data_IF_361847092436
#
_entry.id   IF_361847092436
#
_cell.length_a   1.000
_cell.length_b   1.000
_cell.length_c   1.000
_cell.angle_alpha   90.00
_cell.angle_beta   90.00
_cell.angle_gamma   90.00
#
_symmetry.space_group_name_H-M   'P 1'
#
loop_
_entity.id
_entity.type
_entity.pdbx_description
1 polymer ?
#
# COMPACT_ATOMS: atom_id res chain seq x y z
N UNK A 1 -47.45 -37.17 -5.22
CA UNK A 1 -48.39 -35.96 -4.86
C UNK A 1 -47.89 -34.84 -5.90
N UNK A 2 -48.26 -33.88 -6.11
CA UNK A 2 -47.85 -32.80 -7.74
C UNK A 2 -47.16 -32.08 -6.93
N UNK A 3 -45.91 -32.04 -6.52
CA UNK A 3 -45.01 -30.61 -6.57
C UNK A 3 -45.30 -29.75 -7.26
N UNK A 4 -46.06 -28.39 -7.23
CA UNK A 4 -45.88 -27.34 -7.89
C UNK A 4 -44.44 -26.94 -8.22
N UNK A 5 -43.90 -26.77 -9.13
CA UNK A 5 -42.78 -25.93 -9.79
C UNK A 5 -42.60 -24.92 -9.14
N UNK A 6 -41.80 -24.13 -8.74
CA UNK A 6 -41.87 -22.82 -8.47
C UNK A 6 -42.22 -21.90 -9.45
N UNK A 7 -42.36 -21.17 -9.41
CA UNK A 7 -42.56 -19.97 -10.41
C UNK A 7 -40.86 -18.61 -10.36
N UNK A 8 -40.45 -19.07 -12.15
CA UNK A 8 -39.47 -18.00 -11.84
C UNK A 8 -39.23 -16.88 -11.18
N UNK A 9 -40.50 -16.06 -10.75
CA UNK A 9 -40.07 -15.10 -9.98
C UNK A 9 -40.13 -15.62 -8.69
N UNK A 10 -40.49 -16.63 -7.99
CA UNK A 10 -40.31 -17.40 -6.70
C UNK A 10 -38.51 -17.52 -6.59
N UNK A 11 -38.18 -18.08 -7.96
CA UNK A 11 -37.28 -18.67 -7.88
C UNK A 11 -36.03 -17.17 -7.70
N UNK A 12 -36.67 -16.12 -8.86
CA UNK A 12 -35.40 -14.98 -8.56
C UNK A 12 -35.56 -14.48 -7.29
N UNK A 13 -36.72 -14.38 -6.65
CA UNK A 13 -36.52 -13.78 -5.08
C UNK A 13 -35.76 -14.93 -4.25
N UNK A 14 -36.08 -15.77 -4.08
CA UNK A 14 -35.12 -16.56 -3.03
C UNK A 14 -33.61 -16.52 -3.62
N UNK A 15 -32.96 -16.81 -4.90
CA UNK A 15 -31.79 -16.14 -5.02
C UNK A 15 -31.21 -14.74 -4.57
N UNK A 16 -31.72 -13.93 -4.82
CA UNK A 16 -31.48 -12.36 -4.68
C UNK A 16 -31.72 -12.46 -2.92
N UNK A 17 -32.60 -13.34 -2.26
CA UNK A 17 -32.44 -13.17 -1.08
C UNK A 17 -31.00 -14.04 -0.45
N UNK A 18 -30.74 -15.10 -1.12
CA UNK A 18 -29.74 -15.58 -0.39
C UNK A 18 -28.03 -15.26 -0.64
N UNK A 19 -28.14 -14.02 -1.52
CA UNK A 19 -27.45 -13.38 -2.49
C UNK A 19 -27.33 -12.37 -1.23
N UNK A 20 -28.01 -11.96 -0.39
CA UNK A 20 -27.86 -11.02 0.77
C UNK A 20 -27.63 -11.39 1.87
N UNK A 21 -28.05 -12.44 2.25
CA UNK A 21 -28.34 -12.99 3.55
C UNK A 21 -26.77 -13.44 3.40
N UNK A 22 -25.95 -14.15 2.48
CA UNK A 22 -25.20 -14.89 2.24
C UNK A 22 -24.08 -13.59 2.41
N UNK A 23 -24.35 -12.45 1.93
CA UNK A 23 -23.08 -11.51 2.22
C UNK A 23 -23.37 -10.47 3.51
N UNK A 24 -24.60 -10.81 3.91
CA UNK A 24 -24.58 -10.29 5.72
C UNK A 24 -23.84 -11.19 6.18
N UNK A 25 -23.97 -12.69 6.22
CA UNK A 25 -23.43 -13.78 7.10
C UNK A 25 -21.83 -13.86 7.05
N UNK A 26 -21.55 -13.19 5.58
CA UNK A 26 -20.15 -12.95 5.29
C UNK A 26 -19.60 -14.64 4.80
N UNK A 27 -21.38 -15.36 4.11
CA UNK A 27 -20.71 -16.47 3.76
C UNK A 27 -20.78 -16.52 2.09
N UNK A 28 -20.30 -17.89 1.34
CA UNK A 28 -20.49 -18.13 -0.01
C UNK A 28 -22.27 -18.37 -0.50
N UNK A 29 -22.90 -17.96 -0.94
CA UNK A 29 -23.96 -18.12 -1.88
C UNK A 29 -23.68 -18.87 -2.44
N UNK A 30 -24.87 -20.30 -2.37
CA UNK A 30 -24.93 -21.79 -3.28
C UNK A 30 -26.22 -21.47 -3.55
N UNK A 31 -26.15 -22.29 -4.65
CA UNK A 31 -27.56 -22.92 -5.50
C UNK A 31 -28.11 -23.93 -4.47
N UNK A 32 -26.89 -24.56 -3.99
CA UNK A 32 -27.89 -25.72 -3.07
C UNK A 32 -28.87 -25.12 -1.57
N UNK A 33 -28.29 -24.03 -1.22
CA UNK A 33 -29.06 -22.97 -0.20
C UNK A 33 -30.36 -22.55 -0.79
N UNK A 34 -30.25 -22.31 -1.83
CA UNK A 34 -31.53 -21.53 -2.76
C UNK A 34 -32.52 -23.27 -3.02
N UNK A 35 -32.14 -23.87 -3.49
CA UNK A 35 -32.51 -25.27 -3.56
C UNK A 35 -33.30 -25.82 -2.30
N UNK A 36 -32.68 -25.62 -1.62
CA UNK A 36 -33.21 -26.26 -0.06
C UNK A 36 -34.20 -25.17 0.45
N UNK A 37 -33.91 -23.67 0.49
CA UNK A 37 -35.23 -22.96 -0.03
C UNK A 37 -36.56 -22.84 -0.56
N UNK A 38 -36.41 -23.56 -1.48
CA UNK A 38 -37.39 -23.63 -2.66
C UNK A 38 -37.99 -25.20 -2.20
N UNK A 39 -37.21 -26.30 -1.49
CA UNK A 39 -37.57 -27.10 -1.39
C UNK A 39 -37.82 -28.13 -2.58
N UNK A 40 -36.87 -27.62 -3.73
CA UNK A 40 -36.61 -28.64 -5.07
C UNK A 40 -35.42 -29.32 -5.43
N UNK A 41 -35.61 -30.42 -5.57
CA UNK A 41 -34.15 -31.50 -6.18
C UNK A 41 -32.88 -30.69 -6.98
N UNK A 42 -31.95 -31.03 -6.43
CA UNK A 42 -31.17 -30.01 -7.84
C UNK A 42 -31.45 -30.82 -8.87
N UNK A 43 -31.55 -31.84 -9.07
CA UNK A 43 -31.33 -32.33 -10.40
C UNK A 43 -32.96 -31.87 -11.53
N UNK A 44 -33.75 -31.19 -10.50
CA UNK A 44 -35.06 -30.31 -11.08
C UNK A 44 -35.15 -28.78 -11.15
N UNK A 45 -34.19 -28.72 -10.39
CA UNK A 45 -33.77 -27.16 -10.39
C UNK A 45 -32.91 -26.65 -11.88
N UNK A 46 -32.11 -27.68 -11.68
CA UNK A 46 -30.50 -27.46 -12.91
C UNK A 46 -31.79 -28.03 -14.56
N UNK A 47 -32.63 -28.94 -14.51
CA UNK A 47 -33.04 -28.92 -15.57
C UNK A 47 -34.03 -27.78 -16.22
N UNK A 48 -34.98 -27.62 -15.29
CA UNK A 48 -35.96 -26.03 -15.19
C UNK A 48 -35.58 -24.26 -15.49
N UNK A 49 -34.36 -24.10 -14.45
CA UNK A 49 -33.80 -23.16 -14.32
C UNK A 49 -32.45 -22.68 -15.37
N UNK A 50 -32.01 -23.00 -15.80
CA UNK A 50 -30.72 -23.51 -16.26
C UNK A 50 -30.13 -21.71 -15.95
N UNK A 51 -30.76 -21.06 -16.56
CA UNK A 51 -30.69 -19.10 -16.94
C UNK A 51 -30.70 -18.33 -15.78
N UNK A 52 -31.50 -19.21 -14.51
CA UNK A 52 -31.32 -18.55 -13.39
C UNK A 52 -30.10 -18.80 -12.39
N UNK A 53 -29.66 -20.04 -12.52
CA UNK A 53 -28.29 -20.79 -12.26
C UNK A 53 -26.84 -20.10 -13.03
N UNK A 54 -27.13 -19.58 -13.83
CA UNK A 54 -26.03 -18.87 -15.04
C UNK A 54 -26.24 -17.54 -14.13
N UNK A 55 -26.93 -16.82 -14.57
CA UNK A 55 -26.82 -14.86 -13.54
C UNK A 55 -26.79 -15.05 -11.84
N UNK A 56 -27.50 -16.42 -11.65
CA UNK A 56 -26.81 -16.21 -9.87
C UNK A 56 -25.86 -16.73 -9.45
N UNK A 57 -24.59 -17.48 -10.47
CA UNK A 57 -23.09 -17.28 -10.44
C UNK A 57 -22.69 -16.70 -11.34
N UNK A 58 -22.87 -15.47 -12.07
CA UNK A 58 -22.69 -14.11 -12.55
C UNK A 58 -22.80 -13.12 -12.17
N UNK A 59 -23.84 -12.84 -11.11
CA UNK A 59 -24.05 -12.04 -9.77
C UNK A 59 -23.06 -12.08 -8.71
N UNK A 60 -22.99 -13.62 -8.42
CA UNK A 60 -22.24 -13.95 -7.55
C UNK A 60 -20.41 -13.84 -7.26
N UNK A 61 -20.38 -13.92 -8.32
CA UNK A 61 -18.80 -13.58 -8.40
C UNK A 61 -18.59 -12.58 -9.12
N UNK A 62 -19.55 -11.40 -9.56
CA UNK A 62 -19.09 -10.38 -9.20
C UNK A 62 -19.14 -9.24 -7.79
N UNK A 63 -19.88 -9.93 -7.13
CA UNK A 63 -20.12 -9.32 -5.70
C UNK A 63 -18.38 -9.74 -4.75
N UNK A 64 -17.58 -10.80 -5.81
CA UNK A 64 -16.80 -11.48 -5.16
C UNK A 64 -15.02 -10.49 -6.07
N UNK A 65 -15.33 -10.43 -6.96
CA UNK A 65 -14.81 -9.17 -7.83
C UNK A 65 -14.36 -7.64 -6.92
N UNK A 66 -15.63 -7.32 -6.91
CA UNK A 66 -16.08 -5.83 -5.86
C UNK A 66 -15.09 -5.62 -4.74
N UNK A 67 -15.71 -7.06 -3.80
CA UNK A 67 -14.98 -7.08 -2.58
C UNK A 67 -13.23 -7.40 -2.77
N UNK A 68 -12.90 -8.01 -3.46
CA UNK A 68 -11.52 -7.89 -3.92
C UNK A 68 -11.06 -6.59 -4.14
N UNK A 69 -11.08 -5.97 -4.98
CA UNK A 69 -10.78 -4.57 -5.62
C UNK A 69 -10.69 -3.73 -4.33
N UNK A 70 -11.84 -3.90 -3.44
CA UNK A 70 -12.27 -2.86 -2.26
C UNK A 70 -10.71 -2.82 -1.58
N UNK A 71 -10.58 -4.16 -1.18
CA UNK A 71 -9.74 -4.32 -0.14
C UNK A 71 -8.34 -4.20 -0.36
N UNK A 72 -7.79 -4.70 -1.97
CA UNK A 72 -6.61 -4.33 -2.35
C UNK A 72 -6.15 -2.88 -2.58
N UNK A 73 -7.48 -1.87 -3.19
CA UNK A 73 -7.28 -0.11 -2.71
C UNK A 73 -7.15 0.36 -1.58
N UNK A 74 -7.70 0.18 -0.27
CA UNK A 74 -7.33 0.39 0.89
C UNK A 74 -5.96 -0.22 1.46
N UNK A 75 -5.31 -1.33 0.65
CA UNK A 75 -4.07 -1.54 1.29
C UNK A 75 -3.25 -0.43 0.74
N UNK A 76 -3.46 -0.75 -0.54
CA UNK A 76 -2.29 0.34 -1.16
C UNK A 76 -2.37 1.74 -0.54
N UNK A 77 -3.63 2.09 -0.47
CA UNK A 77 -3.37 3.53 0.72
C UNK A 77 -2.70 3.58 2.15
N UNK A 78 -2.55 2.64 2.58
CA UNK A 78 -2.16 2.45 3.84
C UNK A 78 -0.36 2.12 3.65
N UNK A 79 -0.26 1.65 2.64
CA UNK A 79 1.03 0.81 2.08
C UNK A 79 1.42 2.72 1.54
N UNK A 80 0.89 3.62 0.73
CA UNK A 80 1.39 4.94 0.73
C UNK A 80 1.56 5.61 1.64
N UNK A 81 0.58 6.02 2.52
CA UNK A 81 0.65 6.62 3.84
C UNK A 81 1.99 6.18 4.70
N UNK A 82 2.12 5.06 4.86
CA UNK A 82 3.29 4.18 5.68
C UNK A 82 4.88 4.85 5.03
N UNK A 83 4.57 5.00 3.36
CA UNK A 83 6.16 5.06 2.35
C UNK A 83 6.59 6.74 2.83
N UNK A 84 4.84 7.57 2.80
CA UNK A 84 5.30 9.21 3.03
C UNK A 84 5.37 9.37 4.35
N UNK A 85 5.56 9.02 5.34
CA UNK A 85 5.79 9.05 6.64
C UNK A 85 7.32 8.65 6.86
N UNK A 86 7.67 8.00 6.21
CA UNK A 86 9.32 6.92 6.22
C UNK A 86 10.00 7.79 5.20
N UNK A 87 9.48 8.38 4.12
CA UNK A 87 10.25 9.39 3.19
C UNK A 87 10.43 10.52 3.91
N UNK A 88 9.62 10.80 4.90
CA UNK A 88 9.27 12.44 5.83
C UNK A 88 10.81 11.79 6.70
N UNK A 89 10.56 10.64 7.63
CA UNK A 89 11.97 10.80 8.36
C UNK A 89 13.27 10.39 7.90
N UNK A 90 13.35 9.82 6.90
CA UNK A 90 14.71 9.94 5.95
C UNK A 90 14.99 10.68 5.50
N UNK A 91 14.22 12.13 5.34
CA UNK A 91 14.59 13.17 4.65
C UNK A 91 15.56 14.09 6.34
N UNK A 92 14.41 13.99 7.50
CA UNK A 92 15.22 14.39 8.59
C UNK A 92 16.52 13.85 8.94
N UNK A 93 16.64 12.75 9.16
CA UNK A 93 17.64 11.75 9.41
C UNK A 93 19.15 12.15 8.61
N UNK A 94 18.29 12.36 7.20
CA UNK A 94 19.54 13.75 5.95
C UNK A 94 19.77 14.64 6.37
N UNK A 95 19.01 15.41 6.99
CA UNK A 95 18.95 16.83 7.28
C UNK A 95 20.10 16.56 8.71
N UNK A 96 19.88 15.56 9.81
CA UNK A 96 21.12 15.78 10.87
C UNK A 96 22.17 15.40 10.62
N UNK A 97 22.38 14.58 9.91
CA UNK A 97 23.62 13.63 9.36
C UNK A 97 24.25 14.86 8.72
N UNK A 98 23.75 15.57 7.80
CA UNK A 98 24.49 16.78 6.96
C UNK A 98 25.24 17.94 7.86
N UNK A 99 24.29 17.80 8.84
CA UNK A 99 24.43 19.22 9.61
C UNK A 99 25.56 18.97 10.87
N UNK A 100 25.87 17.56 10.88
CA UNK A 100 26.80 17.00 12.15
C UNK A 100 28.23 17.23 11.11
N UNK A 101 28.18 16.57 9.95
CA UNK A 101 28.94 16.24 9.07
C UNK A 101 29.54 17.91 9.06
N UNK A 102 29.05 18.79 8.84
CA UNK A 102 29.20 20.20 8.29
C UNK A 102 30.16 20.92 10.13
N UNK A 103 29.62 20.32 10.97
CA UNK A 103 30.37 20.63 12.46
C UNK A 103 31.66 19.93 12.60
N UNK A 104 31.34 18.94 12.16
CA UNK A 104 33.00 18.08 12.18
C UNK A 104 33.60 18.54 11.22
N UNK A 105 33.94 18.77 10.48
CA UNK A 105 34.19 19.67 9.11
C UNK A 105 35.05 21.04 9.62
N UNK A 106 34.45 21.49 10.48
CA UNK A 106 34.72 22.99 11.14
C UNK A 106 35.41 22.52 12.10
N UNK A 107 34.95 21.46 13.01
CA UNK A 107 36.09 21.22 14.02
C UNK A 107 37.65 20.54 14.06
N UNK A 108 37.30 19.78 12.94
CA UNK A 108 38.65 19.64 11.99
C UNK A 108 39.32 20.06 12.20
N UNK A 109 39.03 21.34 11.27
CA UNK A 109 39.81 22.45 10.45
C UNK A 109 40.36 23.76 11.90
N UNK A 110 39.44 23.75 12.58
CA UNK A 110 40.20 24.66 13.89
C UNK A 110 41.06 23.48 14.78
N UNK A 111 40.62 22.42 14.80
CA UNK A 111 42.15 21.12 15.80
C UNK A 111 43.43 21.74 14.92
N UNK A 112 43.41 21.76 13.12
CA UNK A 112 44.44 21.82 12.51
C UNK A 112 45.30 22.76 12.74
N UNK A 113 44.10 23.93 12.92
CA UNK A 113 44.79 25.37 13.28
C UNK A 113 45.63 25.39 14.58
N UNK A 114 44.92 25.22 15.44
CA UNK A 114 45.27 24.67 16.56
C UNK A 114 46.68 23.68 16.58
N UNK A 115 46.60 22.62 15.99
CA UNK A 115 48.05 21.74 16.24
C UNK A 115 49.00 22.28 15.44
N UNK A 116 48.89 23.38 13.93
CA UNK A 116 49.59 23.99 13.35
C UNK A 116 50.74 25.53 14.34
N UNK A 117 49.75 25.80 15.18
CA UNK A 117 50.01 26.86 16.47
C UNK A 117 50.97 26.06 17.44
N UNK A 118 50.45 25.09 18.13
CA UNK A 118 51.39 24.40 18.56
C UNK A 118 52.70 23.79 18.29
N UNK A 119 52.79 23.80 17.02
CA UNK A 119 54.06 21.89 17.00
C UNK A 119 54.85 24.69 16.07
N UNK A 120 54.54 25.28 16.20
CA UNK A 120 55.31 26.64 15.69
C UNK A 120 55.63 26.44 14.12
N UNK A 121 55.13 25.58 13.05
CA UNK A 121 55.26 25.25 12.16
C UNK A 121 54.28 26.36 11.36
N UNK A 122 55.15 27.73 11.14
CA UNK A 122 54.59 28.42 10.06
C UNK A 122 54.18 27.77 8.61
N UNK A 123 53.14 27.81 8.05
CA UNK A 123 52.54 27.44 6.32
C UNK A 123 53.73 28.48 5.75
N UNK A 124 53.64 26.70 4.94
CA UNK A 124 54.87 27.46 3.73
C UNK A 124 54.20 28.30 2.67
N UNK A 125 52.70 27.82 2.48
CA UNK A 125 51.80 28.58 1.58
C UNK A 125 51.61 29.83 2.54
N UNK A 126 51.56 30.68 3.18
CA UNK A 126 51.84 32.08 4.00
C UNK A 126 52.91 32.92 3.44
N UNK A 127 54.17 31.95 4.20
CA UNK A 127 55.67 32.10 3.44
C UNK A 127 55.67 32.75 2.16
N UNK A 128 54.80 31.71 1.02
CA UNK A 128 55.28 32.09 -0.20
C UNK A 128 54.18 33.45 -0.58
N UNK A 129 53.57 33.42 0.02
CA UNK A 129 52.44 34.76 -0.32
C UNK A 129 52.90 35.59 -0.17
N UNK A 130 53.79 36.00 1.25
CA UNK A 130 54.50 36.63 1.52
C UNK A 130 55.57 37.08 0.90
N UNK A 131 56.38 36.29 0.69
CA UNK A 131 57.36 36.19 -0.49
C UNK A 131 57.32 36.86 -1.79
N UNK A 132 55.93 36.52 -2.26
CA UNK A 132 55.21 36.88 -3.45
C UNK A 132 55.08 38.53 -3.76
N UNK A 133 54.42 39.17 -2.38
CA UNK A 133 54.50 40.27 -2.48
C UNK A 133 55.09 41.08 -2.77
N UNK A 134 56.60 40.68 -1.81
CA UNK A 134 57.51 41.78 -1.71
C UNK A 134 58.24 41.26 -2.81
N UNK A 135 58.01 40.76 -3.83
CA UNK A 135 58.74 40.39 -5.26
C UNK A 135 57.97 41.71 -6.23
N UNK A 136 57.22 41.89 -5.67
CA UNK A 136 56.45 42.64 -7.27
C UNK A 136 56.81 44.53 -6.56
N UNK A 137 56.85 44.86 -5.16
CA UNK A 137 57.81 46.76 -5.30
C UNK A 137 59.14 46.92 -5.62
N UNK A 138 59.55 46.26 -6.48
CA UNK A 138 60.85 46.86 -6.84
C UNK A 138 61.73 46.78 -8.72
#
# INVERSE_FOLDING_TARGET
MNRLLPTDAQVRTAMEAELGESQFLGRRATVSNVEKQLGVTHATFYRNYPDHIEWFKSQRDGLRETKTTANDSSKREDDLARLRRENTDRRKQLRTYAEAIRQLTLDKAALEDELQSWEGVTSLEERRRRKGDRAVTT
#
